data_IF_343805235392
#
_entry.id   IF_343805235392
#
_cell.length_a   1.000
_cell.length_b   1.000
_cell.length_c   1.000
_cell.angle_alpha   90.00
_cell.angle_beta   90.00
_cell.angle_gamma   90.00
#
_symmetry.space_group_name_H-M   'P 1'
#
loop_
_entity.id
_entity.type
_entity.pdbx_description
1 polymer ?
#
# COMPACT_ATOMS: atom_id res chain seq x y z
N UNK A 1 -19.54 -0.44 -12.79
CA UNK A 1 -19.28 0.29 -11.73
C UNK A 1 -18.34 1.66 -12.37
N UNK A 2 -18.61 2.70 -11.42
CA UNK A 2 -18.16 3.97 -12.16
C UNK A 2 -16.56 4.04 -11.99
N UNK A 3 -15.32 4.37 -12.71
CA UNK A 3 -14.33 4.71 -12.86
C UNK A 3 -14.10 5.47 -11.78
N UNK A 4 -12.63 4.93 -10.97
CA UNK A 4 -12.14 5.86 -10.42
C UNK A 4 -11.47 7.31 -11.05
N UNK A 5 -11.46 8.20 -10.33
CA UNK A 5 -10.80 9.44 -10.52
C UNK A 5 -9.40 10.00 -9.96
N UNK A 6 -8.90 10.25 -10.30
CA UNK A 6 -7.58 10.88 -9.07
C UNK A 6 -6.55 11.91 -9.48
N UNK A 7 -6.57 12.79 -8.64
CA UNK A 7 -5.69 13.64 -8.76
C UNK A 7 -4.48 13.89 -9.12
N UNK A 8 -3.64 14.88 -10.23
CA UNK A 8 -2.56 14.92 -10.47
C UNK A 8 -2.01 15.73 -10.10
N UNK A 9 -0.53 15.45 -9.80
CA UNK A 9 0.55 16.62 -9.26
C UNK A 9 1.50 16.62 -9.88
N UNK A 10 2.10 18.00 -9.62
CA UNK A 10 3.20 17.97 -10.50
C UNK A 10 4.52 17.35 -9.93
N UNK A 11 5.39 17.67 -10.31
CA UNK A 11 7.18 16.64 -9.69
C UNK A 11 7.09 17.47 -8.64
N UNK A 12 7.14 18.50 -8.06
CA UNK A 12 7.24 19.18 -6.61
C UNK A 12 5.88 18.72 -5.74
N UNK A 13 4.57 17.67 -6.05
CA UNK A 13 3.44 16.91 -5.23
C UNK A 13 2.72 18.52 -4.93
N UNK A 14 2.16 19.17 -5.33
CA UNK A 14 1.60 20.21 -5.68
C UNK A 14 0.42 19.62 -6.42
N UNK A 15 -0.82 19.65 -6.35
CA UNK A 15 -2.38 19.37 -6.88
C UNK A 15 -2.12 20.53 -8.25
N UNK A 16 -2.27 19.82 -9.46
CA UNK A 16 -2.38 20.83 -10.32
C UNK A 16 -3.67 21.28 -10.99
N UNK A 17 -4.62 20.84 -10.12
CA UNK A 17 -6.28 21.29 -10.78
C UNK A 17 -6.63 20.38 -11.11
N UNK A 18 -6.03 19.14 -12.37
CA UNK A 18 -6.25 18.17 -13.26
C UNK A 18 -6.62 16.82 -12.18
N UNK A 19 -7.11 16.17 -13.00
CA UNK A 19 -7.85 14.75 -13.13
C UNK A 19 -7.57 13.90 -13.73
N UNK A 20 -7.74 12.67 -13.78
CA UNK A 20 -8.00 11.45 -14.90
C UNK A 20 -8.34 10.27 -14.48
N UNK A 21 -8.59 9.48 -15.38
CA UNK A 21 -9.47 8.37 -15.11
C UNK A 21 -8.54 6.84 -14.58
N UNK A 22 -8.81 6.30 -13.69
CA UNK A 22 -8.04 5.39 -13.29
C UNK A 22 -8.02 4.34 -14.78
N UNK A 23 -6.69 3.73 -15.04
CA UNK A 23 -6.33 3.09 -16.09
C UNK A 23 -6.09 3.48 -17.49
N UNK A 24 -6.39 5.36 -17.80
CA UNK A 24 -5.66 6.04 -18.39
C UNK A 24 -3.91 6.13 -18.13
N UNK A 25 -3.20 6.72 -19.52
CA UNK A 25 -1.76 7.03 -19.36
C UNK A 25 -1.77 8.42 -18.10
N UNK A 26 -0.58 8.23 -17.08
CA UNK A 26 -0.71 9.26 -16.85
C UNK A 26 0.14 10.20 -17.47
N UNK A 27 -0.05 11.75 -17.84
CA UNK A 27 0.36 12.65 -18.90
C UNK A 27 2.10 12.78 -17.99
N UNK A 28 2.71 13.01 -18.86
CA UNK A 28 4.27 12.71 -18.72
C UNK A 28 4.01 14.19 -17.60
N UNK A 29 5.31 13.88 -16.79
CA UNK A 29 5.75 15.23 -15.85
C UNK A 29 4.30 15.29 -14.99
N UNK A 30 3.37 14.19 -14.59
CA UNK A 30 2.57 14.41 -13.71
C UNK A 30 2.57 12.81 -12.66
N UNK A 31 1.70 13.43 -11.95
CA UNK A 31 1.91 12.33 -10.68
C UNK A 31 0.69 11.99 -10.62
N UNK A 32 -0.15 10.76 -9.51
CA UNK A 32 -0.99 10.62 -8.70
C UNK A 32 -0.35 10.01 -7.31
N UNK A 33 -1.48 10.11 -6.97
CA UNK A 33 -0.92 9.91 -5.08
C UNK A 33 -1.15 8.42 -5.17
N UNK A 34 -0.92 7.06 -4.65
CA UNK A 34 -0.62 5.79 -4.04
C UNK A 34 -0.35 5.75 -2.61
N UNK A 35 -0.69 4.81 -1.63
CA UNK A 35 -0.79 4.31 -0.87
C UNK A 35 -0.42 3.05 -0.54
N UNK A 36 0.69 2.65 0.65
CA UNK A 36 1.36 1.10 0.80
C UNK A 36 0.88 1.28 2.52
N UNK A 37 0.54 0.45 2.89
CA UNK A 37 -0.16 0.32 4.70
C UNK A 37 0.89 -0.99 5.10
N UNK A 38 1.50 -0.94 5.27
CA UNK A 38 2.28 -2.22 6.42
C UNK A 38 1.90 -2.59 7.70
N UNK A 39 0.82 -3.03 8.34
CA UNK A 39 0.61 -3.55 9.21
C UNK A 39 1.80 -4.59 10.35
N UNK A 40 2.02 -3.52 11.16
CA UNK A 40 3.39 -4.52 11.94
C UNK A 40 2.78 -4.84 12.92
N UNK A 41 3.82 -6.35 13.79
CA UNK A 41 3.00 -6.88 14.88
C UNK A 41 3.87 -6.10 16.56
N UNK A 42 3.69 -6.72 17.48
CA UNK A 42 4.40 -6.32 18.09
C UNK A 42 5.79 -7.43 18.13
N UNK A 43 6.11 -8.11 17.28
CA UNK A 43 7.43 -9.12 16.90
C UNK A 43 7.91 -8.72 16.15
N UNK A 44 7.90 -7.68 15.75
CA UNK A 44 8.00 -7.05 14.42
C UNK A 44 7.95 -7.42 13.21
N UNK A 45 6.66 -8.72 12.76
CA UNK A 45 6.70 -9.11 11.55
C UNK A 45 5.14 -8.11 11.11
N UNK A 46 5.55 -8.42 9.86
CA UNK A 46 4.61 -7.54 8.45
C UNK A 46 3.51 -8.44 7.92
N UNK A 47 2.40 -7.74 7.81
CA UNK A 47 1.03 -8.62 7.44
C UNK A 47 1.25 -8.03 6.07
N UNK A 48 1.28 -9.46 5.30
CA UNK A 48 1.10 -9.50 3.78
C UNK A 48 0.08 -10.00 3.50
N UNK A 49 -0.52 -9.32 1.73
CA UNK A 49 -1.53 -9.83 1.34
C UNK A 49 -1.49 -10.37 -0.32
N UNK A 50 -2.26 -11.77 0.05
CA UNK A 50 -2.45 -12.44 -1.65
C UNK A 50 -3.47 -11.67 -2.57
N UNK A 51 -3.07 -11.25 -3.60
CA UNK A 51 -4.04 -10.36 -5.03
C UNK A 51 -4.88 -11.29 -5.11
N UNK A 52 -6.28 -10.92 -5.12
CA UNK A 52 -7.14 -12.13 -5.82
C UNK A 52 -6.49 -12.13 -6.91
N UNK A 53 -7.06 -13.69 -7.53
CA UNK A 53 -7.19 -13.93 -9.12
C UNK A 53 -7.94 -13.04 -10.27
N UNK A 54 -9.51 -12.20 -9.14
CA UNK A 54 -9.93 -11.64 -10.40
C UNK A 54 -9.69 -10.17 -10.48
N UNK A 55 -8.29 -9.84 -9.85
CA UNK A 55 -8.02 -8.22 -9.86
C UNK A 55 -7.16 -8.41 -11.33
N UNK A 56 -7.09 -7.30 -12.25
CA UNK A 56 -6.55 -7.34 -13.29
C UNK A 56 -4.83 -6.69 -13.30
N UNK A 57 -4.42 -6.54 -12.11
CA UNK A 57 -2.52 -6.23 -11.73
C UNK A 57 -2.06 -7.47 -11.04
N UNK A 58 -1.62 -8.07 -12.00
CA UNK A 58 -0.35 -9.21 -10.23
C UNK A 58 -1.72 -9.77 -9.69
N UNK A 59 -2.32 -10.41 -10.64
CA UNK A 59 -3.28 -11.67 -9.62
C UNK A 59 -2.61 -12.66 -9.14
N UNK A 60 -2.76 -13.18 -7.74
CA UNK A 60 -2.49 -13.94 -6.97
C UNK A 60 -0.81 -13.88 -6.72
N UNK A 61 -0.38 -12.66 -6.30
CA UNK A 61 0.79 -12.22 -5.90
C UNK A 61 0.63 -12.11 -4.55
N UNK A 62 2.02 -12.07 -3.61
CA UNK A 62 1.77 -10.99 -2.26
C UNK A 62 2.14 -10.12 -2.51
N UNK A 63 1.79 -9.16 -2.06
CA UNK A 63 2.29 -7.47 -2.36
C UNK A 63 1.90 -7.11 -0.81
N UNK A 64 1.94 -5.80 -0.40
CA UNK A 64 1.53 -4.71 0.67
C UNK A 64 0.14 -4.66 0.26
N UNK A 65 -0.46 -4.28 1.15
CA UNK A 65 -1.97 -3.45 1.29
C UNK A 65 -2.07 -2.24 0.65
N UNK A 66 -2.74 -1.81 0.12
CA UNK A 66 -2.94 -0.33 -0.69
C UNK A 66 -3.46 -0.17 -2.19
N UNK A 67 -3.55 0.85 -2.13
CA UNK A 67 -4.09 2.09 -3.69
C UNK A 67 -4.12 3.09 -4.03
N UNK A 68 -4.93 3.70 -5.01
CA UNK A 68 -4.43 5.03 -5.08
C UNK A 68 -5.11 5.78 -4.52
N UNK A 69 -5.39 7.13 -4.37
CA UNK A 69 -6.09 7.94 -3.69
C UNK A 69 -7.43 8.52 -5.35
N UNK A 70 -8.36 8.57 -4.38
CA UNK A 70 -9.17 9.30 -5.51
C UNK A 70 -9.27 10.86 -5.35
N UNK A 71 -10.03 11.45 -6.24
CA UNK A 71 -10.06 12.24 -6.28
C UNK A 71 -10.75 13.26 -5.05
N UNK A 72 -9.94 13.84 -4.20
CA UNK A 72 -10.32 14.59 -3.40
C UNK A 72 -9.54 14.15 -1.83
N UNK A 73 -9.05 13.07 -2.51
CA UNK A 73 -8.18 12.41 -1.19
C UNK A 73 -7.42 13.01 -0.89
N UNK A 74 -6.58 12.86 0.22
CA UNK A 74 -4.88 12.86 0.67
C UNK A 74 -4.79 11.78 0.80
N UNK A 75 -3.50 11.66 1.42
CA UNK A 75 -2.81 10.52 1.31
C UNK A 75 -2.87 9.29 2.56
N UNK A 76 -3.51 10.42 3.91
CA UNK A 76 -3.75 9.31 4.91
C UNK A 76 -5.72 9.23 5.34
N UNK A 77 -6.26 10.01 4.47
CA UNK A 77 -7.55 9.40 3.90
C UNK A 77 -7.86 8.23 2.93
N UNK A 78 -6.88 8.10 1.98
CA UNK A 78 -6.91 7.12 1.23
C UNK A 78 -6.34 5.66 1.62
N UNK A 79 -5.14 6.33 2.65
CA UNK A 79 -4.71 4.98 3.78
C UNK A 79 -5.57 4.30 4.55
N UNK A 80 -6.37 4.91 5.51
CA UNK A 80 -7.83 4.27 6.10
C UNK A 80 -8.49 3.90 5.39
N UNK A 81 -8.67 4.31 4.23
CA UNK A 81 -9.97 3.49 2.97
C UNK A 81 -9.57 2.67 2.78
N UNK A 82 -8.42 2.20 2.31
CA UNK A 82 -8.14 1.01 1.76
C UNK A 82 -7.76 -0.37 2.91
N UNK A 83 -7.21 0.20 3.98
CA UNK A 83 -7.21 -0.47 5.54
C UNK A 83 -8.43 -0.74 5.64
N UNK A 84 -9.35 0.02 5.51
CA UNK A 84 -10.81 -0.99 5.83
C UNK A 84 -11.49 -1.40 4.78
N UNK A 85 -10.87 -1.17 3.51
CA UNK A 85 -12.24 -1.85 2.84
C UNK A 85 -10.91 -3.31 2.34
N UNK A 86 -10.01 -3.38 2.08
CA UNK A 86 -8.97 -4.61 1.95
C UNK A 86 -9.06 -5.39 2.89
N UNK A 87 -8.57 -4.77 4.39
CA UNK A 87 -8.77 -5.87 5.69
C UNK A 87 -9.73 -5.71 6.47
N UNK A 88 -10.29 -4.56 6.17
CA UNK A 88 -11.84 -4.52 7.52
C UNK A 88 -10.77 -4.33 9.12
N UNK A 89 -10.02 -2.98 8.54
CA UNK A 89 -9.35 -2.09 9.55
C UNK A 89 -9.71 -0.89 9.82
N UNK A 90 -10.76 -0.17 10.68
CA UNK A 90 -10.76 1.13 10.85
C UNK A 90 -9.71 1.44 12.07
N UNK A 91 -9.40 2.53 11.29
CA UNK A 91 -7.92 3.05 12.10
C UNK A 91 -8.13 4.86 12.08
N UNK A 92 -7.75 4.97 13.17
CA UNK A 92 -7.63 6.49 13.78
C UNK A 92 -6.76 6.78 13.00
N UNK A 93 -6.75 8.52 12.68
CA UNK A 93 -5.83 9.60 12.02
C UNK A 93 -4.41 9.26 12.35
N UNK A 94 -4.29 8.97 13.82
CA UNK A 94 -2.82 8.63 15.02
C UNK A 94 -2.34 7.68 14.44
N UNK A 95 -3.39 6.78 14.15
CA UNK A 95 -2.36 5.25 14.49
C UNK A 95 -1.83 4.98 13.03
N UNK A 96 -1.66 5.38 12.22
CA UNK A 96 -1.62 5.26 10.80
C UNK A 96 -0.41 6.16 11.11
N UNK A 97 1.05 5.87 10.77
CA UNK A 97 2.29 6.87 11.07
C UNK A 97 3.05 6.49 9.55
N UNK A 98 2.97 7.98 8.47
CA UNK A 98 3.53 7.98 7.55
C UNK A 98 5.72 7.92 8.11
N UNK A 99 5.98 6.72 7.13
CA UNK A 99 7.16 7.02 7.34
C UNK A 99 8.22 6.79 6.03
N UNK A 100 7.65 7.39 4.65
CA UNK A 100 7.88 7.66 3.20
C UNK A 100 7.20 7.99 2.60
N UNK A 101 7.49 9.04 1.80
CA UNK A 101 6.80 9.43 0.33
C UNK A 101 7.96 9.16 -0.51
N UNK A 102 7.71 8.49 -1.66
CA UNK A 102 8.22 7.67 -2.36
C UNK A 102 7.99 8.01 -3.71
N UNK A 103 9.10 9.30 -4.66
CA UNK A 103 8.35 9.27 -5.85
C UNK A 103 8.69 8.33 -6.82
N UNK A 104 7.79 7.53 -7.78
CA UNK A 104 7.94 6.88 -8.62
C UNK A 104 7.63 7.32 -10.09
N UNK A 105 7.62 6.30 -10.71
CA UNK A 105 7.48 6.77 -12.63
C UNK A 105 6.88 7.75 -12.46
N UNK A 106 5.13 7.45 -12.09
CA UNK A 106 4.08 8.16 -12.53
C UNK A 106 3.12 8.78 -11.28
N UNK A 107 3.88 8.44 -10.17
CA UNK A 107 3.19 8.53 -8.65
C UNK A 107 4.26 9.28 -7.54
N UNK A 108 3.37 9.49 -6.12
CA UNK A 108 4.12 9.29 -4.98
C UNK A 108 3.11 8.45 -3.97
N UNK A 109 4.18 7.57 -4.17
CA UNK A 109 3.98 6.24 -2.90
C UNK A 109 3.91 6.87 -1.43
N UNK A 110 2.98 7.09 -0.91
CA UNK A 110 3.45 7.41 0.76
C UNK A 110 2.98 6.05 1.48
N UNK A 111 4.21 6.12 1.88
CA UNK A 111 4.61 4.49 2.84
C UNK A 111 3.63 4.24 4.61
N UNK A 112 2.86 3.88 5.03
CA UNK A 112 2.31 3.73 6.21
C UNK A 112 2.81 2.67 6.54
N UNK A 113 2.56 2.81 8.59
CA UNK A 113 2.81 1.87 8.83
C UNK A 113 1.83 1.76 10.33
N UNK A 114 1.10 0.43 10.48
CA UNK A 114 0.24 0.36 11.71
C UNK A 114 0.44 -0.58 12.52
N UNK A 115 0.72 -0.20 13.98
CA UNK A 115 0.43 -1.23 14.93
C UNK A 115 -0.53 -1.90 15.12
N UNK A 116 -0.22 -3.68 14.95
CA UNK A 116 -1.55 -4.58 15.30
C UNK A 116 -0.92 -5.78 15.88
N UNK A 117 -1.45 -6.42 16.73
CA UNK A 117 -1.46 -7.89 17.48
C UNK A 117 -2.54 -8.66 16.90
N UNK A 118 -3.29 -8.30 16.21
CA UNK A 118 -4.38 -9.01 15.38
C UNK A 118 -4.02 -10.16 14.94
N UNK A 119 -4.95 -11.23 14.91
CA UNK A 119 -4.42 -12.44 14.27
C UNK A 119 -4.76 -12.30 12.71
N UNK A 120 -4.38 -13.54 12.20
CA UNK A 120 -4.53 -13.06 10.61
C UNK A 120 -5.65 -13.49 10.08
N UNK A 121 -6.57 -14.57 10.67
CA UNK A 121 -7.68 -14.77 10.83
C UNK A 121 -8.49 -13.96 11.16
N UNK A 122 -8.40 -13.26 11.73
CA UNK A 122 -9.58 -12.02 12.08
C UNK A 122 -9.57 -10.66 11.67
N UNK A 123 -8.72 -10.53 10.16
CA UNK A 123 -9.07 -9.93 9.24
C UNK A 123 -10.28 -10.01 8.33
N UNK A 124 -11.05 -9.11 8.17
CA UNK A 124 -11.99 -9.24 6.80
C UNK A 124 -11.63 -8.48 5.76
N UNK A 125 -11.30 -9.61 4.94
CA UNK A 125 -11.05 -9.77 3.63
C UNK A 125 -12.37 -9.17 2.28
N UNK A 126 -11.38 -8.33 1.98
CA UNK A 126 -12.75 -8.01 0.67
C UNK A 126 -11.79 -8.81 -0.26
N UNK A 127 -12.79 -10.32 -0.70
CA UNK A 127 -12.34 -11.26 -1.41
C UNK A 127 -11.80 -11.28 -3.06
N UNK A 128 -12.60 -10.01 -3.09
CA UNK A 128 -12.49 -9.29 -5.11
C UNK A 128 -10.91 -8.97 -5.02
N UNK A 129 -10.45 -8.26 -4.07
CA UNK A 129 -9.34 -7.51 -4.27
C UNK A 129 -8.35 -8.72 -3.49
N UNK A 130 -8.17 -9.41 -2.22
CA UNK A 130 -7.34 -10.21 -1.28
C UNK A 130 -7.71 -11.09 -0.72
N UNK A 131 -7.14 -12.63 -1.30
CA UNK A 131 -7.73 -13.53 -1.09
C UNK A 131 -7.22 -14.62 0.02
N UNK A 132 -6.02 -14.01 0.48
CA UNK A 132 -5.45 -13.96 1.20
C UNK A 132 -4.92 -13.14 2.37
N UNK A 133 -4.10 -13.44 3.94
CA UNK A 133 -3.09 -12.60 4.42
C UNK A 133 -2.53 -13.38 5.50
N UNK A 134 -1.46 -13.14 5.71
CA UNK A 134 -0.10 -13.47 6.91
C UNK A 134 0.98 -12.86 7.37
N UNK A 135 1.21 -13.43 8.46
CA UNK A 135 2.05 -12.51 9.44
C UNK A 135 3.68 -12.74 8.56
N UNK A 136 4.22 -12.15 8.35
CA UNK A 136 5.46 -12.38 7.96
C UNK A 136 6.68 -11.61 8.36
N UNK A 137 7.82 -12.42 8.78
CA UNK A 137 8.83 -11.75 9.41
C UNK A 137 10.27 -11.35 8.23
N UNK A 138 10.88 -10.52 8.58
CA UNK A 138 11.75 -9.91 7.48
C UNK A 138 12.46 -11.16 6.90
N UNK A 139 12.86 -11.63 7.23
CA UNK A 139 13.85 -12.64 6.22
C UNK A 139 12.76 -13.44 5.52
N UNK A 140 11.78 -14.46 5.81
CA UNK A 140 10.70 -14.43 4.68
C UNK A 140 10.04 -13.50 3.78
N UNK A 141 9.96 -12.38 4.12
CA UNK A 141 9.63 -11.12 3.58
C UNK A 141 10.68 -11.27 1.85
N UNK A 142 12.33 -11.33 2.43
CA UNK A 142 12.88 -10.82 1.74
C UNK A 142 13.15 -12.01 0.96
N UNK A 143 12.86 -13.48 1.33
CA UNK A 143 13.09 -14.55 0.74
C UNK A 143 11.96 -14.83 -0.66
N UNK A 144 10.74 -14.13 0.01
CA UNK A 144 9.46 -13.90 -1.24
C UNK A 144 9.92 -13.29 -2.22
N UNK A 145 10.13 -11.88 -2.07
CA UNK A 145 10.99 -10.76 -2.95
C UNK A 145 12.03 -11.21 -3.98
N UNK A 146 13.04 -12.36 -3.68
CA UNK A 146 13.99 -13.18 -4.39
C UNK A 146 13.32 -14.13 -5.20
N UNK A 147 12.47 -15.07 -4.97
CA UNK A 147 11.60 -15.50 -5.51
C UNK A 147 10.73 -14.80 -6.31
N UNK A 148 10.20 -13.69 -6.50
CA UNK A 148 9.56 -13.91 -6.93
C UNK A 148 7.65 -13.98 -6.56
N UNK A 149 7.24 -14.57 -5.57
CA UNK A 149 6.53 -14.58 -4.78
C UNK A 149 5.50 -13.55 -4.57
N UNK A 150 6.40 -12.41 -4.10
CA UNK A 150 6.24 -11.02 -3.66
C UNK A 150 6.56 -10.14 -4.44
N UNK A 151 5.78 -9.07 -4.53
CA UNK A 151 5.92 -8.10 -5.50
C UNK A 151 7.11 -7.28 -5.23
N UNK A 152 8.03 -7.15 -6.04
CA UNK A 152 9.22 -6.39 -5.88
C UNK A 152 9.33 -4.67 -5.68
N UNK A 153 9.00 -3.94 -4.44
CA UNK A 153 9.10 -2.73 -5.10
C UNK A 153 10.22 -1.83 -5.23
N UNK A 154 11.52 -2.70 -5.15
CA UNK A 154 12.63 -2.24 -5.18
C UNK A 154 13.69 -2.10 -3.70
N UNK A 155 15.30 -2.41 -4.50
CA UNK A 155 15.53 -2.07 -3.12
C UNK A 155 16.06 -1.38 -2.04
N UNK A 156 15.82 0.22 -2.68
CA UNK A 156 15.67 0.71 -1.50
C UNK A 156 14.59 0.88 -0.90
N UNK A 157 13.32 0.70 -1.39
CA UNK A 157 12.38 0.56 -0.70
C UNK A 157 12.12 -0.21 0.53
N UNK A 158 12.41 -1.80 0.11
CA UNK A 158 12.79 -2.51 1.29
C UNK A 158 13.79 -2.38 2.32
N UNK A 159 14.62 -1.78 2.16
CA UNK A 159 15.74 -0.76 2.99
C UNK A 159 15.58 0.15 4.28
N UNK A 160 14.35 0.55 3.36
CA UNK A 160 13.80 1.50 4.30
C UNK A 160 13.18 1.54 5.36
N UNK A 161 12.24 0.24 4.57
CA UNK A 161 11.28 -0.67 5.39
C UNK A 161 11.52 -1.53 6.51
N UNK A 162 12.73 -2.10 6.46
CA UNK A 162 13.76 -2.75 7.23
C UNK A 162 13.97 -2.17 8.39
N UNK A 163 14.76 -0.84 7.98
CA UNK A 163 15.51 0.10 8.53
C UNK A 163 14.15 0.26 9.85
N UNK A 164 13.17 0.98 9.61
CA UNK A 164 12.21 1.39 10.41
C UNK A 164 11.71 -0.01 11.16
N UNK A 165 11.68 -1.10 10.79
CA UNK A 165 11.25 -1.91 11.46
C UNK A 165 12.02 -2.26 12.99
N UNK A 166 13.62 -2.07 12.26
CA UNK A 166 14.74 -2.14 13.35
C UNK A 166 15.03 -1.49 14.46
N UNK A 167 14.26 -0.32 13.92
CA UNK A 167 14.37 0.77 14.83
C UNK A 167 13.10 1.08 15.83
N UNK A 168 12.13 0.40 15.82
CA UNK A 168 10.90 0.59 15.88
C UNK A 168 10.17 -1.02 16.71
N UNK A 169 11.16 -1.83 16.85
CA UNK A 169 10.50 -3.33 17.34
C UNK A 169 9.89 -3.41 19.12
#
# INVERSE_FOLDING_TARGET
MASEIWDLYDGNGQKTGRTMVRGEEVPAGLYHLGVHIWPMNSRGEFLVQKRSMTVQWKPGIWAVTGGSAVAGEDALTAARRELREELGVDAGKDELRRIACLRRTNSFCNVFVIRTDRPAEDFVLQKEEVCAVRWCDADRLMRMVADNTFYNYGDAYFRMLLQYQRTHR
#
